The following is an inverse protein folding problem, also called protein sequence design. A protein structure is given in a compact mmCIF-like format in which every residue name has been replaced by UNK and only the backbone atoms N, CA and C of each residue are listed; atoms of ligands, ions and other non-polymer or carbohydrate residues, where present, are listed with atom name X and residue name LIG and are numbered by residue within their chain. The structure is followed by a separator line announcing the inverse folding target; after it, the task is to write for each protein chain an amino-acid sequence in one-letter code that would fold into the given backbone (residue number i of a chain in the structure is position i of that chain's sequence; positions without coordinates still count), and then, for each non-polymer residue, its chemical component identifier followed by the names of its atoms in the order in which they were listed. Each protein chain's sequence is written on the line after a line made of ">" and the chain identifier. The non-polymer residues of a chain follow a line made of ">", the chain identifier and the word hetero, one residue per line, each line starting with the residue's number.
data_IF_228805640724
#
_entry.id   IF_228805640724
#
_cell.length_a   1.000
_cell.length_b   1.000
_cell.length_c   1.000
_cell.angle_alpha   90.00
_cell.angle_beta   90.00
_cell.angle_gamma   90.00
#
_symmetry.space_group_name_H-M   'P 1'
#
loop_
_entity.id
_entity.type
_entity.pdbx_description
1 polymer ?
#
# COMPACT_ATOMS: atom_id res chain seq x y z
N UNK A 1 -2.14 -11.94 -3.03
CA UNK A 1 -2.89 -10.41 -2.93
C UNK A 1 -3.65 -9.88 -4.11
N UNK A 2 -4.78 -9.69 -4.79
CA UNK A 2 -5.23 -9.53 -5.71
C UNK A 2 -5.52 -7.62 -5.98
N UNK A 3 -5.70 -7.49 -7.26
CA UNK A 3 -5.47 -5.75 -7.60
C UNK A 3 -7.31 -5.22 -7.55
N UNK A 4 -8.27 -6.22 -7.60
CA UNK A 4 -9.36 -5.45 -7.00
C UNK A 4 -9.52 -5.45 -5.43
N UNK A 5 -8.50 -5.84 -4.57
CA UNK A 5 -8.25 -5.53 -3.53
C UNK A 5 -7.27 -4.14 -3.23
N UNK A 6 -6.99 -4.19 -3.48
CA UNK A 6 -5.82 -2.74 -3.81
C UNK A 6 -7.22 -1.68 -4.16
N UNK A 7 -8.10 -2.23 -5.55
CA UNK A 7 -8.41 -0.72 -6.28
C UNK A 7 -9.51 -0.65 -4.84
N UNK A 8 -10.23 -1.26 -4.53
CA UNK A 8 -11.18 -1.44 -3.24
C UNK A 8 -10.80 -0.77 -1.97
N UNK A 9 -9.53 -0.59 -1.51
CA UNK A 9 -8.78 0.37 -0.65
C UNK A 9 -8.67 1.41 -1.13
N UNK A 10 -8.27 1.88 -2.12
CA UNK A 10 -7.80 3.36 -3.20
C UNK A 10 -9.47 3.84 -2.81
N UNK A 11 -10.51 3.10 -3.59
CA UNK A 11 -12.18 3.76 -3.44
C UNK A 11 -12.37 3.77 -2.15
N UNK A 12 -11.97 3.68 -1.55
CA UNK A 12 -12.28 3.72 0.09
C UNK A 12 -11.58 4.98 0.83
N UNK A 13 -10.69 5.16 0.00
CA UNK A 13 -9.68 6.59 0.13
C UNK A 13 -8.68 5.87 0.98
N UNK A 14 -8.06 4.58 1.06
CA UNK A 14 -6.54 4.37 1.51
C UNK A 14 -5.33 4.58 0.94
N UNK A 15 -4.14 5.26 1.30
CA UNK A 15 -2.95 5.72 0.51
C UNK A 15 -2.03 4.17 0.11
N UNK A 16 -1.45 3.40 1.28
CA UNK A 16 -0.44 2.94 1.29
C UNK A 16 -1.34 1.57 2.18
N UNK A 17 -0.46 0.44 1.76
CA UNK A 17 -0.31 -1.09 2.82
C UNK A 17 1.08 -0.79 3.29
N UNK A 18 0.62 -0.88 4.85
CA UNK A 18 2.14 -1.66 5.72
C UNK A 18 1.53 -2.59 6.93
N UNK A 19 2.41 -3.24 6.63
CA UNK A 19 2.47 -4.71 7.18
C UNK A 19 1.49 -5.45 6.64
N UNK A 20 0.63 -5.42 5.23
CA UNK A 20 -0.67 -6.03 5.14
C UNK A 20 -1.60 -5.52 5.20
N UNK A 21 -1.81 -4.12 6.01
CA UNK A 21 -2.90 -3.49 6.43
C UNK A 21 -3.17 -2.32 5.83
N UNK A 22 -4.20 -1.73 4.84
CA UNK A 22 -4.36 -0.45 4.51
C UNK A 22 -4.17 0.30 5.49
N UNK A 23 -3.56 1.40 5.45
CA UNK A 23 -3.79 1.95 5.97
C UNK A 23 -3.80 3.44 5.34
N UNK A 24 -4.83 4.44 5.67
CA UNK A 24 -6.00 5.94 4.97
C UNK A 24 -4.47 6.85 6.17
N UNK A 25 -3.99 7.86 5.10
CA UNK A 25 -3.19 8.66 5.29
C UNK A 25 -3.41 9.62 5.37
N UNK A 26 -3.29 10.45 6.68
CA UNK A 26 -4.07 11.78 6.67
C UNK A 26 -2.65 12.50 6.35
N UNK A 27 -2.88 13.39 5.64
CA UNK A 27 -1.58 15.07 5.44
C UNK A 27 -0.93 14.44 4.07
N UNK A 28 -0.12 14.99 4.03
CA UNK A 28 1.01 14.51 2.86
C UNK A 28 2.00 12.81 3.01
N UNK A 29 1.68 12.27 2.37
CA UNK A 29 1.66 10.71 2.37
C UNK A 29 3.26 10.39 2.41
N UNK A 30 4.11 11.56 1.52
CA UNK A 30 5.60 11.38 2.14
C UNK A 30 6.06 11.83 3.48
N UNK A 31 5.30 13.00 4.20
CA UNK A 31 6.05 12.97 5.49
C UNK A 31 5.30 11.77 6.31
N UNK A 32 4.61 11.17 6.26
CA UNK A 32 3.81 10.48 6.55
C UNK A 32 5.29 8.88 6.58
N UNK A 33 5.38 8.71 5.52
CA UNK A 33 6.33 7.63 5.32
C UNK A 33 7.40 7.84 5.88
N UNK A 34 8.21 9.10 5.36
CA UNK A 34 9.55 9.33 6.28
C UNK A 34 9.37 9.09 7.78
N UNK A 35 7.73 9.24 8.35
CA UNK A 35 8.01 9.63 9.95
C UNK A 35 7.81 7.93 10.57
N UNK A 36 7.81 7.20 9.36
CA UNK A 36 7.71 5.51 10.06
C UNK A 36 8.72 5.06 10.54
N UNK A 37 10.06 5.82 9.91
CA UNK A 37 11.84 5.41 10.69
C UNK A 37 12.07 4.30 9.83
N UNK A 38 11.15 2.89 9.76
CA UNK A 38 11.55 1.94 8.41
C UNK A 38 10.43 1.76 7.46
N UNK A 39 10.85 1.87 6.12
CA UNK A 39 10.06 1.49 4.90
C UNK A 39 9.70 -0.04 5.27
N UNK A 40 9.70 -0.84 6.16
CA UNK A 40 9.81 -2.63 6.09
C UNK A 40 8.25 -2.71 5.41
N UNK A 41 7.85 -3.38 4.28
CA UNK A 41 6.82 -3.32 3.98
C UNK A 41 5.67 -2.45 4.11
N UNK A 42 6.78 -1.41 3.51
CA UNK A 42 5.69 -0.22 2.88
C UNK A 42 5.72 -0.30 1.70
N UNK A 43 4.16 -0.71 1.04
CA UNK A 43 3.66 -0.34 -0.44
C UNK A 43 3.13 1.23 -0.81
N UNK A 44 2.66 1.64 -1.87
CA UNK A 44 1.97 2.65 -1.95
C UNK A 44 0.79 1.65 -3.06
N UNK A 45 -0.30 2.05 -2.34
CA UNK A 45 -1.70 1.23 -2.93
C UNK A 45 -1.78 1.66 -4.54
N UNK A 46 -1.28 2.73 -4.90
CA UNK A 46 -1.24 3.30 -6.22
C UNK A 46 -0.52 2.14 -7.19
N UNK A 47 0.68 2.29 -6.25
CA UNK A 47 2.12 1.61 -7.02
C UNK A 47 1.83 0.29 -7.07
N UNK A 48 1.42 -0.42 -6.46
CA UNK A 48 0.58 -1.98 -6.20
C UNK A 48 0.00 -1.49 -7.80
N UNK A 49 -0.93 -1.10 -8.13
CA UNK A 49 -1.84 -1.23 -9.06
C UNK A 49 -1.03 -1.50 -10.50
N UNK A 50 0.08 -1.26 -10.52
CA UNK A 50 1.06 -1.41 -11.69
C UNK A 50 2.26 -2.13 -11.35
N UNK A 51 2.40 -3.44 -10.72
CA UNK A 51 2.52 -4.16 -9.83
C UNK A 51 2.06 -5.44 -10.61
N UNK A 52 3.13 -6.58 -11.52
CA UNK A 52 2.79 -7.70 -11.47
C UNK A 52 2.01 -8.68 -10.75
N UNK A 53 1.22 -9.56 -11.09
CA UNK A 53 0.14 -10.72 -10.35
C UNK A 53 1.87 -11.57 -9.05
N UNK A 54 2.39 -11.85 -10.31
CA UNK A 54 3.92 -12.55 -9.06
C UNK A 54 4.46 -11.77 -8.26
N UNK A 55 4.69 -10.38 -8.42
CA UNK A 55 5.49 -9.41 -7.11
C UNK A 55 3.64 -9.35 -6.49
N UNK A 56 3.02 -9.08 -6.55
CA UNK A 56 1.32 -8.84 -5.67
C UNK A 56 1.62 -10.30 -4.99
N UNK A 57 1.48 -11.62 -5.25
CA UNK A 57 1.65 -13.04 -4.77
C UNK A 57 3.37 -12.61 -3.17
N UNK A 58 3.78 -12.32 -3.71
CA UNK A 58 4.95 -12.00 -2.58
C UNK A 58 4.81 -11.31 -1.31
N UNK A 59 3.36 -10.20 -1.36
CA UNK A 59 3.43 -9.07 -0.53
C UNK A 59 1.96 -9.95 1.06
N UNK A 60 1.06 -10.59 -0.24
CA UNK A 60 -0.38 -11.31 0.56
C UNK A 60 0.93 -12.54 1.07
N UNK A 61 1.89 -12.79 1.23
CA UNK A 61 2.19 -14.16 1.98
C UNK A 61 2.47 -13.81 3.28
#
# INVERSE_FOLDING_TARGET
>A
MDREQIQNWLDKGYDILHHGRPVKVEGDLWDYIDGLGSYDSVYVLRELLYWTEDELAKIGK
#
